data_IF_244503237360
#
_entry.id   IF_244503237360
#
_cell.length_a   1.000
_cell.length_b   1.000
_cell.length_c   1.000
_cell.angle_alpha   90.00
_cell.angle_beta   90.00
_cell.angle_gamma   90.00
#
_symmetry.space_group_name_H-M   'P 1'
#
loop_
_entity.id
_entity.type
_entity.pdbx_description
1 polymer ?
#
# COMPACT_ATOMS: atom_id res chain seq x y z
N UNK A 1 16.03 16.36 10.41
CA UNK A 1 15.58 15.05 9.31
C UNK A 1 14.40 14.02 9.78
N UNK A 2 13.04 14.35 9.21
CA UNK A 2 11.62 13.58 9.56
C UNK A 2 11.81 12.18 9.65
N UNK A 3 12.45 11.16 10.02
CA UNK A 3 12.73 9.86 9.64
C UNK A 3 11.18 9.43 9.67
N UNK A 4 11.05 8.83 8.40
CA UNK A 4 9.94 8.04 7.83
C UNK A 4 9.04 7.25 8.79
N UNK A 5 7.88 7.92 8.89
CA UNK A 5 6.59 7.52 10.00
C UNK A 5 7.16 6.34 10.66
N UNK A 6 7.46 5.63 11.46
CA UNK A 6 7.55 4.15 11.76
C UNK A 6 6.42 3.69 11.86
N UNK A 7 5.64 2.87 11.29
CA UNK A 7 4.45 2.22 11.45
C UNK A 7 4.32 1.67 12.76
N UNK A 8 3.34 2.42 13.51
CA UNK A 8 2.87 2.32 14.97
C UNK A 8 2.31 0.55 14.89
N UNK A 9 2.28 0.14 13.61
CA UNK A 9 1.54 -1.79 13.86
C UNK A 9 2.69 -2.80 13.95
N UNK A 10 2.84 -3.13 14.52
CA UNK A 10 3.80 -4.90 14.79
C UNK A 10 3.25 -5.75 13.98
N UNK A 11 2.22 -6.22 13.34
CA UNK A 11 1.88 -7.45 13.11
C UNK A 11 3.15 -8.26 12.17
N UNK A 12 2.65 -9.51 12.19
CA UNK A 12 3.45 -10.73 11.04
C UNK A 12 3.80 -9.83 9.97
N UNK A 13 2.79 -9.14 9.44
CA UNK A 13 3.13 -8.92 7.97
C UNK A 13 3.09 -7.11 7.66
N UNK A 14 3.42 -6.64 8.76
CA UNK A 14 3.93 -5.28 8.88
C UNK A 14 5.46 -5.56 8.14
N UNK A 15 5.91 -5.54 6.85
CA UNK A 15 7.49 -4.98 6.63
C UNK A 15 7.89 -3.34 6.96
N UNK A 16 8.32 -3.17 7.62
CA UNK A 16 8.91 -2.42 7.37
C UNK A 16 8.94 -0.96 6.22
N UNK A 17 8.76 -0.46 6.07
CA UNK A 17 8.56 0.61 4.36
C UNK A 17 9.98 1.01 4.52
N UNK A 18 10.17 1.77 5.27
CA UNK A 18 11.89 1.77 4.98
C UNK A 18 12.77 0.60 4.45
N UNK A 19 12.83 -0.67 5.01
CA UNK A 19 13.68 -1.80 4.69
C UNK A 19 13.43 -2.20 3.27
N UNK A 20 11.66 -2.23 3.00
CA UNK A 20 11.66 -2.52 1.85
C UNK A 20 12.14 -1.52 0.90
N UNK A 21 12.27 -0.38 1.15
CA UNK A 21 12.76 0.79 0.15
C UNK A 21 14.52 0.62 -0.08
N UNK A 22 15.12 0.43 1.17
CA UNK A 22 15.95 0.11 1.25
C UNK A 22 16.84 -1.38 0.59
N UNK A 23 15.57 -2.09 0.32
CA UNK A 23 15.91 -3.46 -0.36
C UNK A 23 15.76 -3.29 -2.05
N UNK A 24 14.40 -2.60 -2.03
CA UNK A 24 14.78 -2.14 -3.78
C UNK A 24 15.46 -1.13 -4.40
N UNK A 25 16.22 -0.66 -3.44
CA UNK A 25 16.86 0.54 -3.95
C UNK A 25 18.46 -0.55 -4.01
N UNK A 26 18.34 -1.34 -3.11
CA UNK A 26 19.78 -2.11 -3.28
C UNK A 26 20.01 -2.75 -4.35
N UNK A 27 18.77 -3.28 -4.88
CA UNK A 27 18.21 -4.34 -6.15
C UNK A 27 18.41 -3.30 -7.45
N UNK A 28 18.17 -2.50 -7.35
CA UNK A 28 18.37 -1.14 -8.23
C UNK A 28 19.52 -0.34 -8.41
N UNK A 29 19.84 -0.38 -7.57
CA UNK A 29 21.16 0.42 -7.75
C UNK A 29 22.78 -0.09 -7.22
N UNK A 30 23.24 -1.56 -7.44
CA UNK A 30 24.14 -2.32 -6.58
C UNK A 30 25.30 -1.76 -6.41
N UNK A 31 25.93 -0.26 -7.64
CA UNK A 31 26.78 0.07 -7.18
C UNK A 31 26.37 1.95 -6.84
N UNK A 32 25.40 1.87 -6.75
CA UNK A 32 25.01 3.51 -5.77
C UNK A 32 24.97 4.27 -7.31
N UNK A 33 25.50 5.82 -6.83
CA UNK A 33 25.75 6.75 -7.97
C UNK A 33 26.44 6.31 -9.54
N UNK A 34 27.55 5.20 -9.17
CA UNK A 34 28.22 4.30 -10.63
C UNK A 34 26.89 3.56 -11.41
N UNK A 35 25.85 3.01 -10.69
CA UNK A 35 24.94 2.66 -11.34
C UNK A 35 24.52 2.64 -12.67
N UNK A 36 24.70 1.74 -14.17
CA UNK A 36 23.90 2.71 -14.97
C UNK A 36 22.13 2.40 -14.78
N UNK A 37 21.62 2.82 -15.00
CA UNK A 37 19.95 4.03 -15.07
C UNK A 37 19.13 3.88 -16.06
N UNK A 38 18.12 3.31 -16.19
CA UNK A 38 17.62 3.76 -17.81
C UNK A 38 16.84 5.18 -17.02
N UNK A 39 17.16 6.76 -17.20
CA UNK A 39 16.68 7.81 -17.05
C UNK A 39 15.23 7.71 -17.49
N UNK A 40 14.59 6.79 -18.52
CA UNK A 40 13.27 7.31 -18.79
C UNK A 40 12.45 5.97 -18.14
N UNK A 41 13.03 5.21 -17.98
CA UNK A 41 12.41 4.33 -17.11
C UNK A 41 11.90 4.97 -15.71
N UNK A 42 13.44 5.54 -15.07
CA UNK A 42 12.83 6.31 -13.69
C UNK A 42 11.80 7.38 -13.86
N UNK A 43 11.67 8.20 -15.20
CA UNK A 43 10.80 8.98 -14.93
C UNK A 43 9.45 8.40 -15.10
N UNK A 44 9.32 7.32 -16.12
CA UNK A 44 7.95 6.42 -16.03
C UNK A 44 7.39 6.18 -14.63
N UNK A 45 8.89 5.57 -13.88
CA UNK A 45 8.15 5.32 -12.67
C UNK A 45 7.63 6.52 -10.88
N UNK A 46 8.57 7.39 -11.81
CA UNK A 46 8.05 9.16 -10.83
C UNK A 46 6.97 9.62 -10.78
N UNK A 47 6.65 9.55 -12.39
CA UNK A 47 5.53 10.48 -12.91
C UNK A 47 3.94 9.74 -12.36
N UNK A 48 4.53 7.86 -12.90
CA UNK A 48 3.45 7.13 -11.94
C UNK A 48 2.95 7.19 -10.39
N UNK A 49 4.11 7.09 -9.96
CA UNK A 49 3.89 7.59 -8.17
C UNK A 49 3.32 8.87 -7.73
N UNK A 50 3.88 9.80 -8.69
CA UNK A 50 3.37 11.61 -8.83
C UNK A 50 1.31 11.16 -9.28
N UNK A 51 0.98 10.25 -9.87
CA UNK A 51 -0.25 10.13 -10.54
C UNK A 51 -1.13 9.77 -9.41
N UNK A 52 -0.23 8.62 -8.64
CA UNK A 52 -0.81 7.59 -7.48
C UNK A 52 -1.27 8.76 -5.92
N UNK A 53 -0.21 8.89 -5.71
CA UNK A 53 -0.52 10.40 -4.87
C UNK A 53 -0.95 11.36 -5.00
N UNK A 54 -1.42 11.62 -5.87
CA UNK A 54 -2.29 12.73 -6.48
C UNK A 54 -3.83 12.42 -6.30
N UNK A 55 -4.23 11.14 -6.40
CA UNK A 55 -5.33 10.54 -6.76
C UNK A 55 -6.04 10.67 -8.43
N UNK A 56 -5.14 10.87 -8.83
CA UNK A 56 -5.27 11.41 -10.89
C UNK A 56 -6.79 10.65 -11.63
N UNK A 57 -6.84 9.40 -11.02
CA UNK A 57 -7.43 8.41 -10.97
C UNK A 57 -8.81 8.23 -10.41
N UNK A 58 -9.20 8.43 -9.33
CA UNK A 58 -9.76 8.35 -8.40
C UNK A 58 -10.50 9.72 -8.54
N UNK A 59 -10.03 10.58 -9.09
CA UNK A 59 -10.67 12.21 -9.96
C UNK A 59 -11.16 12.32 -11.06
N UNK A 60 -10.68 11.49 -11.98
CA UNK A 60 -10.68 11.24 -13.61
C UNK A 60 -11.85 10.61 -13.77
N UNK A 61 -11.96 9.33 -12.97
CA UNK A 61 -13.09 8.02 -12.95
C UNK A 61 -13.79 8.77 -11.79
N UNK A 62 -14.50 9.40 -11.33
CA UNK A 62 -15.32 9.61 -9.89
C UNK A 62 -16.28 8.12 -10.51
N UNK A 63 -16.72 6.75 -9.13
CA UNK A 63 -17.42 5.49 -9.37
C UNK A 63 -18.47 6.48 -8.69
N UNK A 64 -19.77 6.48 -9.33
CA UNK A 64 -21.28 6.41 -8.91
C UNK A 64 -21.70 5.56 -7.69
N UNK A 65 -21.16 4.72 -7.38
CA UNK A 65 -21.69 3.56 -6.67
C UNK A 65 -20.06 2.48 -6.43
N UNK A 66 -20.18 2.21 -5.02
CA UNK A 66 -19.12 1.13 -4.51
C UNK A 66 -19.28 -0.16 -5.12
N UNK A 67 -18.15 -0.19 -5.90
CA UNK A 67 -17.87 -1.79 -6.79
C UNK A 67 -17.66 -2.74 -6.35
N UNK A 68 -16.59 -3.02 -4.84
CA UNK A 68 -16.17 -3.89 -4.91
C UNK A 68 -16.89 -5.36 -4.36
N UNK A 69 -16.17 -6.21 -5.16
CA UNK A 69 -16.70 -7.59 -4.71
C UNK A 69 -17.15 -7.98 -3.28
N UNK A 70 -16.79 -6.98 -1.99
CA UNK A 70 -17.17 -7.38 -0.73
C UNK A 70 -18.46 -6.36 -0.07
N UNK A 71 -18.79 -5.59 -1.43
CA UNK A 71 -19.83 -4.28 -0.79
C UNK A 71 -19.14 -3.77 0.64
N UNK A 72 -18.10 -3.89 0.99
CA UNK A 72 -17.35 -2.73 2.17
C UNK A 72 -17.24 -1.47 2.29
N UNK A 73 -17.57 -1.01 2.84
CA UNK A 73 -16.82 0.59 2.84
C UNK A 73 -15.15 0.84 3.35
N UNK A 74 -14.46 1.92 3.26
CA UNK A 74 -12.70 2.19 2.90
C UNK A 74 -12.62 1.47 4.52
N UNK A 75 -13.55 2.15 5.40
CA UNK A 75 -13.32 1.61 6.43
C UNK A 75 -13.06 0.51 7.48
N UNK A 76 -14.25 0.03 6.86
CA UNK A 76 -14.34 -1.89 6.91
C UNK A 76 -13.60 -2.70 6.20
N UNK A 77 -13.07 -2.42 5.27
CA UNK A 77 -11.76 -2.76 4.98
C UNK A 77 -10.31 -2.38 5.50
N UNK A 78 -10.30 -1.43 5.79
CA UNK A 78 -8.92 -0.83 6.71
C UNK A 78 -8.53 -1.39 7.67
N UNK A 79 -10.20 -1.68 8.81
CA UNK A 79 -9.97 -2.80 9.80
C UNK A 79 -9.94 -4.03 9.43
N UNK A 80 -10.69 -4.16 9.17
CA UNK A 80 -10.66 -6.22 8.18
C UNK A 80 -8.98 -5.86 7.92
N UNK A 81 -8.18 -5.39 7.04
CA UNK A 81 -6.62 -5.49 6.82
C UNK A 81 -5.98 -5.24 8.47
N UNK A 82 -6.47 -4.33 9.09
CA UNK A 82 -5.74 -4.02 10.52
C UNK A 82 -6.04 -4.47 11.36
N UNK A 83 -7.25 -5.58 11.78
CA UNK A 83 -7.15 -6.10 12.82
C UNK A 83 -6.05 -6.93 13.50
N UNK A 84 -5.66 -7.07 14.66
CA UNK A 84 -4.48 -7.26 14.97
C UNK A 84 -5.09 -8.89 15.98
N UNK A 85 -6.69 -9.15 15.75
CA UNK A 85 -7.61 -10.31 16.67
C UNK A 85 -7.22 -11.40 15.68
N UNK A 86 -6.85 -11.37 14.42
CA UNK A 86 -7.37 -12.46 13.39
C UNK A 86 -6.10 -12.35 12.23
N UNK A 87 -4.94 -12.32 12.36
CA UNK A 87 -3.90 -12.40 11.28
C UNK A 87 -3.96 -13.69 10.60
N UNK A 88 -4.46 -14.87 10.81
CA UNK A 88 -4.31 -15.76 10.55
C UNK A 88 -5.10 -16.03 9.80
N UNK A 89 -6.32 -15.49 9.69
CA UNK A 89 -7.87 -16.04 8.68
C UNK A 89 -7.18 -15.14 7.41
N UNK A 90 -8.37 -15.53 6.14
CA UNK A 90 -8.07 -15.15 5.10
C UNK A 90 -9.07 -13.96 5.07
N UNK A 91 -8.68 -12.85 4.60
CA UNK A 91 -9.22 -11.65 4.33
C UNK A 91 -10.88 -11.09 4.29
N UNK A 92 -11.37 -11.87 3.18
CA UNK A 92 -12.69 -12.33 3.72
C UNK A 92 -13.36 -13.23 4.25
N UNK A 93 -12.73 -13.85 5.17
CA UNK A 93 -13.75 -14.05 6.53
C UNK A 93 -13.05 -12.95 7.75
N UNK A 94 -12.17 -12.28 7.56
CA UNK A 94 -12.48 -11.03 8.56
C UNK A 94 -13.04 -10.34 8.22
N UNK A 95 -13.21 -9.73 6.98
CA UNK A 95 -14.62 -8.79 6.49
C UNK A 95 -15.92 -9.47 6.99
N UNK A 96 -16.42 -10.57 6.91
CA UNK A 96 -17.53 -10.66 7.32
C UNK A 96 -17.97 -10.71 8.51
N UNK A 97 -16.72 -11.22 9.50
CA UNK A 97 -16.47 -10.91 10.87
C UNK A 97 -16.99 -9.41 11.59
N UNK A 98 -16.45 -8.17 10.35
CA UNK A 98 -16.54 -6.67 10.45
C UNK A 98 -17.91 -6.41 9.71
N UNK A 99 -18.79 -7.07 8.92
CA UNK A 99 -19.87 -7.31 8.27
C UNK A 99 -21.06 -7.29 9.20
N UNK A 100 -21.20 -8.79 10.06
CA UNK A 100 -21.97 -9.45 10.64
C UNK A 100 -22.13 -9.34 11.94
N UNK A 101 -21.33 -8.37 12.51
CA UNK A 101 -21.13 -7.97 13.93
C UNK A 101 -21.97 -6.71 14.04
N UNK A 102 -22.74 -5.99 13.59
CA UNK A 102 -24.15 -5.05 13.62
C UNK A 102 -25.01 -5.69 13.86
#
# INVERSE_FOLDING_TARGET
MKQWPVKEFKGKRSSDLGDQIKKQILTKFPQGEASTVDEKECDNYYNSLVRISNDVHKKRWERPKITNASGANNEELRNALYSEEEEDKPLIERLKATMFAK
#
